data_IF_672767275794
#
_entry.id   IF_672767275794
#
_cell.length_a   1.000
_cell.length_b   1.000
_cell.length_c   1.000
_cell.angle_alpha   90.00
_cell.angle_beta   90.00
_cell.angle_gamma   90.00
#
_symmetry.space_group_name_H-M   'P 1'
#
loop_
_entity.id
_entity.type
_entity.pdbx_description
1 polymer ?
#
# COMPACT_ATOMS: atom_id res chain seq x y z
N UNK A 1 13.21 4.49 13.06
CA UNK A 1 12.51 5.28 14.01
C UNK A 1 11.43 4.51 14.81
N UNK A 2 11.11 4.16 15.94
CA UNK A 2 9.84 3.49 16.33
C UNK A 2 8.51 4.56 16.49
N UNK A 3 7.52 3.07 16.10
CA UNK A 3 6.06 4.12 16.49
C UNK A 3 5.89 4.01 18.26
N UNK A 4 5.95 5.22 18.47
CA UNK A 4 5.14 5.55 19.97
C UNK A 4 3.77 4.77 20.03
N UNK A 5 3.78 4.23 21.01
CA UNK A 5 2.48 3.97 21.86
C UNK A 5 1.65 4.78 22.73
N UNK A 6 0.76 4.35 22.97
CA UNK A 6 -0.24 5.67 24.20
C UNK A 6 -0.47 5.06 25.29
N UNK A 7 0.27 5.59 26.58
CA UNK A 7 0.19 4.48 27.67
C UNK A 7 -0.95 4.15 28.55
N UNK A 8 -1.96 4.68 27.87
CA UNK A 8 -3.44 4.60 28.18
C UNK A 8 -4.10 3.92 26.96
N UNK A 9 -4.15 4.09 25.95
CA UNK A 9 -4.39 3.34 24.83
C UNK A 9 -3.79 2.22 24.19
N UNK A 10 -2.91 1.24 24.37
CA UNK A 10 -1.89 0.91 23.61
C UNK A 10 -2.23 0.22 22.12
N UNK A 11 -2.91 0.88 21.52
CA UNK A 11 -3.75 0.28 20.26
C UNK A 11 -3.22 1.55 19.31
N UNK A 12 -2.88 2.64 19.61
CA UNK A 12 -2.96 3.98 18.71
C UNK A 12 -1.82 3.55 17.88
N UNK A 13 -1.80 3.77 16.46
CA UNK A 13 -0.17 3.91 15.70
C UNK A 13 0.01 5.04 15.35
N UNK A 14 0.67 6.02 15.25
CA UNK A 14 0.77 7.56 15.17
C UNK A 14 1.73 7.67 14.49
N UNK A 15 1.65 8.40 13.22
CA UNK A 15 2.83 8.93 12.73
C UNK A 15 2.98 10.50 11.97
N UNK A 16 4.03 11.53 12.31
CA UNK A 16 3.79 12.32 12.23
C UNK A 16 4.34 13.10 10.48
N UNK A 17 4.07 13.91 9.64
CA UNK A 17 3.82 13.78 8.67
C UNK A 17 5.26 15.26 8.27
N UNK A 18 5.90 15.41 7.52
CA UNK A 18 7.37 16.20 7.30
C UNK A 18 6.20 17.66 7.58
N UNK A 19 4.94 18.01 6.93
CA UNK A 19 4.19 18.95 7.43
C UNK A 19 4.07 19.72 8.65
N UNK A 20 3.99 18.57 9.58
CA UNK A 20 3.38 18.69 11.38
C UNK A 20 2.48 18.16 11.35
N UNK A 21 1.34 17.60 10.36
CA UNK A 21 0.58 16.69 10.27
C UNK A 21 0.83 15.50 11.43
N UNK A 22 -0.42 15.37 12.05
CA UNK A 22 -0.39 13.93 12.51
C UNK A 22 -1.66 13.39 12.02
N UNK A 23 -1.02 11.89 11.83
CA UNK A 23 -1.84 10.71 11.29
C UNK A 23 -2.02 9.76 12.06
N UNK A 24 -3.02 8.90 12.29
CA UNK A 24 -3.39 8.36 13.01
C UNK A 24 -3.88 6.68 12.37
N UNK A 25 -3.07 5.55 12.46
CA UNK A 25 -3.51 4.14 11.69
C UNK A 25 -4.36 3.56 12.56
N UNK A 26 -6.33 4.38 12.21
CA UNK A 26 -7.75 3.49 12.42
C UNK A 26 -7.35 2.19 12.44
N UNK A 27 -7.04 1.54 10.94
CA UNK A 27 -6.88 0.29 10.83
C UNK A 27 -6.02 -0.13 9.84
N UNK A 28 -5.84 -1.55 9.87
CA UNK A 28 -5.11 -1.96 8.65
C UNK A 28 -5.67 -3.65 8.36
N UNK A 29 -5.38 -3.62 7.43
CA UNK A 29 -6.00 -5.18 6.76
C UNK A 29 -4.40 -5.51 5.86
N UNK A 30 -3.92 -6.99 6.29
CA UNK A 30 -3.09 -7.13 5.35
C UNK A 30 -3.19 -8.54 4.41
N UNK A 31 -2.48 -8.82 3.04
CA UNK A 31 -2.74 -9.65 2.78
C UNK A 31 -1.94 -10.32 1.58
N UNK A 32 -1.68 -11.69 1.29
CA UNK A 32 -0.45 -11.85 0.43
C UNK A 32 -0.55 -11.46 -0.95
N UNK A 33 0.22 -10.76 -1.76
CA UNK A 33 0.02 -10.41 -3.10
C UNK A 33 -0.54 -11.32 -3.65
N UNK A 34 0.69 -12.52 -3.87
CA UNK A 34 -0.03 -13.47 -5.23
C UNK A 34 -0.88 -14.51 -4.58
N UNK A 35 -1.61 -14.04 -3.23
CA UNK A 35 -2.70 -15.24 -3.02
C UNK A 35 -3.98 -15.34 -3.59
N UNK A 36 -4.21 -16.36 -4.50
CA UNK A 36 -4.56 -16.69 -5.62
C UNK A 36 -4.20 -16.94 -6.77
N UNK A 37 -2.92 -16.96 -6.81
CA UNK A 37 -2.45 -17.17 -8.36
C UNK A 37 -1.99 -18.55 -8.27
N UNK A 38 -2.77 -19.51 -9.06
CA UNK A 38 -2.47 -21.07 -9.06
C UNK A 38 -1.44 -21.52 -9.06
N UNK A 39 -0.79 -20.96 -10.56
CA UNK A 39 0.02 -21.16 -11.63
C UNK A 39 1.22 -20.17 -12.09
N UNK A 40 2.19 -20.27 -12.58
CA UNK A 40 2.95 -19.43 -12.62
C UNK A 40 3.95 -18.56 -11.83
N UNK A 41 4.69 -17.28 -12.82
CA UNK A 41 5.43 -16.41 -12.82
C UNK A 41 5.00 -15.41 -12.45
N UNK A 42 4.91 -14.52 -11.66
CA UNK A 42 4.16 -12.92 -12.07
C UNK A 42 4.77 -11.99 -12.91
N UNK A 43 3.99 -11.66 -13.54
CA UNK A 43 4.30 -10.71 -14.97
C UNK A 43 3.57 -9.34 -14.35
N UNK A 44 4.35 -8.51 -15.36
CA UNK A 44 3.51 -7.09 -15.41
C UNK A 44 1.92 -6.74 -15.31
N UNK A 45 1.13 -7.83 -15.90
CA UNK A 45 0.33 -7.84 -16.29
C UNK A 45 -0.82 -8.02 -14.98
N UNK A 46 -0.16 -9.33 -14.80
CA UNK A 46 -0.59 -9.77 -13.23
C UNK A 46 -0.73 -9.10 -12.49
N UNK A 47 0.65 -8.49 -12.32
CA UNK A 47 0.61 -7.29 -11.05
C UNK A 47 -0.37 -6.20 -11.21
N UNK A 48 -0.56 -5.39 -12.49
CA UNK A 48 -1.50 -4.55 -13.19
C UNK A 48 -2.83 -4.80 -12.50
N UNK A 49 -3.25 -5.62 -12.68
CA UNK A 49 -4.76 -5.95 -12.50
C UNK A 49 -4.79 -6.25 -11.27
N UNK A 50 -3.58 -7.20 -10.32
CA UNK A 50 -3.73 -7.05 -8.34
C UNK A 50 -3.89 -6.17 -7.69
N UNK A 51 -2.86 -5.01 -8.72
CA UNK A 51 -2.80 -3.60 -7.89
C UNK A 51 -4.47 -2.84 -8.41
N UNK A 52 -5.36 -3.10 -9.59
CA UNK A 52 -6.50 -2.65 -9.70
C UNK A 52 -7.50 -3.22 -8.66
N UNK A 53 -7.30 -4.92 -8.65
CA UNK A 53 -8.27 -5.04 -7.57
C UNK A 53 -8.34 -5.19 -6.17
N UNK A 54 -7.30 -4.52 -5.76
CA UNK A 54 -6.38 -4.05 -4.76
C UNK A 54 -7.30 -2.71 -3.99
N UNK A 55 -7.22 -1.94 -4.93
CA UNK A 55 -7.62 -0.52 -4.84
C UNK A 55 -9.28 -0.28 -4.82
N UNK A 56 -9.69 -1.88 -5.81
CA UNK A 56 -11.36 -1.93 -5.99
C UNK A 56 -11.86 -2.50 -4.32
N UNK A 57 -10.93 -2.95 -3.60
CA UNK A 57 -11.42 -3.64 -2.61
C UNK A 57 -10.66 -2.73 -1.59
N UNK A 58 -9.82 -1.44 -1.47
CA UNK A 58 -10.11 -0.65 -0.40
C UNK A 58 -10.90 0.50 -0.61
N UNK A 59 -11.55 0.68 -1.77
CA UNK A 59 -12.39 1.41 -2.17
C UNK A 59 -14.15 1.14 -1.53
N UNK A 60 -13.89 -0.52 -1.07
CA UNK A 60 -15.49 -0.96 -0.89
C UNK A 60 -15.35 -1.03 0.87
N UNK A 61 -14.46 -0.92 1.16
CA UNK A 61 -14.47 -0.98 2.84
C UNK A 61 -15.10 0.11 3.46
N UNK A 62 -16.00 -0.33 4.61
CA UNK A 62 -16.77 0.53 5.44
C UNK A 62 -16.22 1.83 5.71
N UNK A 63 -14.93 2.04 5.83
CA UNK A 63 -14.12 3.28 6.54
C UNK A 63 -13.37 4.12 5.25
N UNK A 64 -13.48 3.30 4.41
CA UNK A 64 -12.69 4.37 3.47
C UNK A 64 -13.88 5.72 2.78
N UNK A 65 -13.10 6.50 2.81
CA UNK A 65 -13.83 8.04 2.44
C UNK A 65 -12.89 8.58 0.71
N UNK A 66 -13.62 8.91 -0.16
CA UNK A 66 -12.77 8.91 -1.22
C UNK A 66 -12.39 7.83 -2.13
N UNK A 67 -11.49 8.19 -3.30
CA UNK A 67 -10.91 7.25 -3.72
C UNK A 67 -9.24 7.14 -2.70
N UNK A 68 -9.27 5.69 -2.86
CA UNK A 68 -7.69 5.44 -1.94
C UNK A 68 -6.62 5.38 -2.50
N UNK A 69 -5.45 6.25 -2.25
CA UNK A 69 -4.20 6.71 -2.53
C UNK A 69 -3.25 4.97 -2.72
N UNK A 70 -2.80 4.98 -3.99
CA UNK A 70 -1.99 3.89 -4.29
C UNK A 70 -0.29 4.45 -3.86
N UNK A 71 0.49 3.69 -2.77
CA UNK A 71 1.69 4.20 -3.08
C UNK A 71 2.58 3.27 -4.38
N UNK A 72 2.84 3.50 -4.80
CA UNK A 72 3.64 3.01 -6.30
C UNK A 72 4.31 1.98 -5.53
N UNK A 73 4.04 0.07 -6.07
CA UNK A 73 4.71 -0.56 -5.06
C UNK A 73 6.39 -0.68 -6.02
N UNK A 74 7.54 -0.95 -5.65
CA UNK A 74 8.24 -1.23 -6.20
C UNK A 74 8.32 -2.12 -6.64
N UNK A 75 8.71 -2.58 -7.93
CA UNK A 75 8.71 -3.23 -9.35
C UNK A 75 9.89 -4.14 -9.13
N UNK A 76 10.61 -5.55 -9.18
CA UNK A 76 11.80 -5.97 -9.22
C UNK A 76 11.22 -7.16 -10.74
N UNK A 77 12.64 -7.42 -11.36
CA UNK A 77 12.54 -8.81 -12.08
C UNK A 77 13.14 -10.04 -11.97
N UNK A 78 13.46 -9.96 -10.32
CA UNK A 78 13.54 -11.19 -9.71
C UNK A 78 13.29 -11.66 -8.51
N UNK A 79 12.87 -12.65 -8.03
CA UNK A 79 12.14 -12.85 -6.61
C UNK A 79 13.02 -12.58 -5.13
N UNK A 80 14.02 -13.80 -5.25
CA UNK A 80 14.87 -12.82 -4.00
C UNK A 80 16.28 -12.31 -4.58
N UNK A 81 16.73 -12.63 -5.68
CA UNK A 81 18.20 -12.17 -5.68
C UNK A 81 18.51 -11.54 -7.58
N UNK A 82 19.21 -10.63 -8.30
CA UNK A 82 18.97 -10.64 -9.53
C UNK A 82 19.77 -11.67 -9.89
N UNK A 83 18.75 -12.38 -10.89
CA UNK A 83 19.23 -13.55 -11.92
C UNK A 83 18.49 -14.89 -11.87
N UNK A 84 17.47 -14.84 -10.67
CA UNK A 84 17.30 -15.69 -10.12
C UNK A 84 15.93 -16.42 -11.15
N UNK A 85 15.35 -15.28 -11.76
CA UNK A 85 14.43 -15.71 -12.93
C UNK A 85 15.32 -15.47 -14.33
N UNK A 86 16.45 -16.66 -14.55
CA UNK A 86 16.67 -16.91 -15.18
C UNK A 86 16.56 -17.54 -16.40
N UNK A 87 16.49 -18.61 -16.28
CA UNK A 87 15.98 -20.22 -15.77
C UNK A 87 14.53 -20.10 -16.67
N UNK A 88 13.78 -19.05 -15.92
CA UNK A 88 12.44 -18.62 -16.43
C UNK A 88 12.03 -18.09 -17.80
N UNK A 89 12.83 -16.60 -17.85
CA UNK A 89 13.09 -16.21 -19.27
C UNK A 89 13.57 -17.29 -20.00
N UNK A 90 14.90 -17.99 -19.98
CA UNK A 90 14.81 -18.95 -20.91
C UNK A 90 13.82 -20.17 -21.43
N UNK A 91 13.13 -20.76 -20.40
CA UNK A 91 11.83 -21.40 -20.69
C UNK A 91 11.22 -21.04 -21.17
N UNK A 92 10.62 -19.58 -21.66
CA UNK A 92 9.82 -18.52 -21.63
C UNK A 92 10.05 -17.24 -23.05
N UNK A 93 11.63 -17.82 -23.36
CA UNK A 93 12.08 -17.34 -24.80
C UNK A 93 11.57 -17.46 -26.20
N UNK A 94 10.73 -18.93 -25.84
CA UNK A 94 10.19 -19.13 -27.38
C UNK A 94 8.54 -18.92 -27.41
N UNK A 95 7.50 -18.20 -26.61
CA UNK A 95 6.49 -17.35 -26.20
C UNK A 95 6.58 -15.86 -27.07
N UNK A 96 6.20 -15.29 -27.94
CA UNK A 96 5.58 -14.12 -28.86
C UNK A 96 6.09 -13.13 -27.53
N UNK A 97 6.67 -11.77 -28.01
CA UNK A 97 7.34 -10.66 -27.03
C UNK A 97 5.78 -10.00 -26.23
N UNK A 98 5.10 -9.88 -27.64
CA UNK A 98 3.74 -8.97 -26.69
C UNK A 98 2.76 -9.43 -26.06
N UNK A 99 3.20 -11.01 -25.51
CA UNK A 99 2.49 -11.75 -24.04
C UNK A 99 3.52 -10.85 -23.00
N UNK A 100 4.12 -10.27 -22.58
CA UNK A 100 4.83 -9.66 -22.04
C UNK A 100 4.89 -10.46 -20.59
N UNK A 101 5.22 -11.64 -20.56
CA UNK A 101 5.54 -12.41 -19.68
C UNK A 101 6.59 -12.20 -18.75
N UNK A 102 7.56 -11.45 -19.07
CA UNK A 102 8.99 -11.58 -18.28
C UNK A 102 8.48 -11.10 -16.92
N UNK A 103 9.31 -12.22 -16.16
CA UNK A 103 9.41 -12.27 -14.69
C UNK A 103 9.12 -10.42 -14.32
N UNK A 104 8.25 -10.16 -13.42
CA UNK A 104 8.17 -8.85 -12.69
C UNK A 104 7.24 -9.45 -11.13
N UNK A 105 8.03 -9.13 -9.90
CA UNK A 105 7.38 -8.82 -8.73
C UNK A 105 7.30 -7.10 -8.36
N UNK A 106 6.00 -7.29 -7.91
CA UNK A 106 6.27 -6.18 -6.70
C UNK A 106 5.91 -7.24 -5.24
N UNK A 107 5.91 -6.51 -3.96
CA UNK A 107 6.15 -7.09 -2.95
C UNK A 107 5.44 -7.89 -2.39
N UNK A 108 5.81 -8.77 -1.24
CA UNK A 108 4.93 -10.09 -1.00
C UNK A 108 3.45 -9.89 0.12
N UNK A 109 2.93 -8.39 0.40
CA UNK A 109 2.63 -8.56 1.25
C UNK A 109 1.85 -6.98 0.68
N UNK A 110 0.45 -6.97 0.53
CA UNK A 110 -0.64 -6.04 0.15
C UNK A 110 -0.93 -5.54 1.32
N UNK A 111 -0.96 -4.20 1.53
CA UNK A 111 -1.57 -3.33 3.27
C UNK A 111 -2.68 -2.53 2.72
N UNK A 112 -3.88 -2.30 3.42
CA UNK A 112 -4.44 -1.65 3.02
C UNK A 112 -4.87 -0.89 4.04
N UNK A 113 -4.42 0.75 4.91
CA UNK A 113 -4.85 1.51 5.79
C UNK A 113 -5.48 2.36 5.73
N UNK A 114 -6.24 2.63 7.14
CA UNK A 114 -7.32 3.73 6.85
C UNK A 114 -6.82 4.63 8.04
N UNK A 115 -6.47 5.86 7.50
CA UNK A 115 -5.26 7.03 8.22
C UNK A 115 -6.39 8.21 8.98
N UNK A 116 -6.09 8.66 9.70
CA UNK A 116 -6.97 9.96 10.08
C UNK A 116 -5.76 11.13 10.40
N UNK A 117 -6.95 12.41 10.17
CA UNK A 117 -5.99 13.94 10.85
C UNK A 117 -6.68 14.53 11.46
N UNK A 118 -6.62 14.91 12.84
CA UNK A 118 -7.99 15.71 13.66
C UNK A 118 -7.63 17.56 13.82
N UNK A 119 -6.89 17.77 12.45
CA UNK A 119 -7.30 18.92 11.90
C UNK A 119 -7.61 18.19 10.66
N UNK A 120 -9.01 19.03 9.84
CA UNK A 120 -10.05 18.97 8.94
C UNK A 120 -8.80 19.42 7.84
N UNK A 121 -9.16 19.03 6.44
CA UNK A 121 -8.53 19.66 5.31
C UNK A 121 -8.91 21.27 5.05
N UNK A 122 -10.12 21.08 4.50
CA UNK A 122 -11.44 21.70 4.05
C UNK A 122 -12.03 22.50 4.56
N UNK A 123 -12.99 21.95 5.42
CA UNK A 123 -13.99 22.57 6.00
C UNK A 123 -13.60 22.61 7.62
N UNK A 124 -13.82 23.69 8.54
CA UNK A 124 -13.22 23.78 9.76
C UNK A 124 -14.12 23.27 11.00
N UNK A 125 -15.34 22.84 10.31
CA UNK A 125 -17.18 22.57 10.71
C UNK A 125 -16.58 21.14 10.97
N UNK A 126 -15.89 20.20 10.15
CA UNK A 126 -15.77 18.80 10.40
C UNK A 126 -14.37 18.33 11.80
N UNK A 127 -15.08 17.26 11.87
CA UNK A 127 -14.38 16.93 12.82
C UNK A 127 -12.34 16.61 12.84
N UNK A 128 -12.28 16.12 11.54
CA UNK A 128 -11.06 15.55 10.99
C UNK A 128 -10.84 15.31 9.76
N UNK A 129 -9.93 14.91 8.66
CA UNK A 129 -10.01 13.91 7.35
C UNK A 129 -9.44 12.59 7.39
N UNK A 130 -9.58 11.92 6.83
CA UNK A 130 -9.03 10.56 6.46
C UNK A 130 -8.84 10.28 4.66
N UNK A 131 -7.83 9.38 5.26
CA UNK A 131 -7.49 8.45 3.61
C UNK A 131 -7.08 7.25 3.88
N UNK A 132 -7.23 6.77 2.91
CA UNK A 132 -7.41 5.42 2.56
C UNK A 132 -5.91 5.05 1.81
N UNK A 133 -4.98 4.45 2.39
CA UNK A 133 -3.73 4.20 1.52
C UNK A 133 -3.77 2.76 1.15
N UNK A 134 -3.31 2.21 0.23
CA UNK A 134 -2.78 1.04 -0.53
C UNK A 134 -1.33 1.20 -0.73
N UNK A 135 -1.00 -0.11 -0.16
CA UNK A 135 0.45 -0.33 -0.44
C UNK A 135 1.02 -1.50 -0.20
N UNK A 136 2.01 -2.05 -0.77
CA UNK A 136 2.86 -3.28 -0.46
C UNK A 136 4.49 -3.39 0.02
N UNK A 137 4.45 -4.27 0.74
CA UNK A 137 5.77 -4.22 1.74
C UNK A 137 6.48 -5.93 1.53
N UNK A 138 7.64 -5.92 1.97
CA UNK A 138 7.89 -7.38 1.79
C UNK A 138 7.19 -8.68 2.57
N UNK A 139 7.01 -7.93 3.90
CA UNK A 139 6.30 -8.98 5.30
C UNK A 139 5.56 -7.96 5.81
N UNK A 140 4.23 -9.30 6.65
CA UNK A 140 3.25 -8.65 7.40
C UNK A 140 3.62 -7.26 8.03
N UNK A 141 3.12 -5.96 7.86
CA UNK A 141 3.24 -4.96 8.55
C UNK A 141 2.99 -5.75 10.37
N UNK A 142 3.81 -5.54 11.27
CA UNK A 142 4.50 -4.20 12.05
C UNK A 142 5.71 -4.51 12.37
N UNK A 143 7.06 -3.97 12.13
CA UNK A 143 6.67 -2.47 11.44
C UNK A 143 5.98 -2.52 10.60
N UNK A 144 5.91 -1.33 9.90
CA UNK A 144 5.70 -1.05 8.75
C UNK A 144 6.93 -0.65 7.82
N UNK A 145 7.79 -0.65 6.79
CA UNK A 145 8.77 -0.48 6.11
C UNK A 145 9.10 0.93 6.32
N UNK A 146 10.41 0.70 6.20
CA UNK A 146 11.19 2.66 6.52
C UNK A 146 10.57 2.97 5.09
N UNK A 147 10.43 2.60 3.95
CA UNK A 147 10.46 3.46 2.53
C UNK A 147 8.79 3.69 2.80
N UNK A 148 7.84 3.06 2.98
CA UNK A 148 6.59 3.40 2.95
C UNK A 148 6.42 4.27 4.06
N UNK A 149 6.92 4.05 5.46
CA UNK A 149 6.96 5.26 6.11
C UNK A 149 7.41 6.39 5.63
N UNK A 150 8.46 6.38 4.94
CA UNK A 150 8.42 7.69 4.28
C UNK A 150 7.43 8.43 3.56
N UNK A 151 6.95 7.55 2.03
CA UNK A 151 6.15 7.93 1.31
C UNK A 151 4.97 8.36 1.94
N UNK A 152 4.37 7.95 2.84
CA UNK A 152 3.05 8.16 3.91
C UNK A 152 3.30 9.50 4.58
N UNK A 153 4.52 10.05 5.31
CA UNK A 153 5.08 11.53 5.42
C UNK A 153 5.45 12.42 4.55
N UNK A 154 5.40 12.18 3.40
CA UNK A 154 5.38 13.15 2.54
C UNK A 154 4.25 13.33 1.67
N UNK A 155 3.19 12.61 1.56
CA UNK A 155 2.01 12.13 1.19
C UNK A 155 1.36 13.77 1.30
N UNK A 156 0.92 14.08 -0.11
CA UNK A 156 0.15 15.41 0.01
C UNK A 156 -1.10 15.25 0.20
N UNK A 157 -1.57 15.22 1.91
CA UNK A 157 -2.30 14.65 2.71
C UNK A 157 -3.82 15.90 1.98
N UNK A 158 -3.74 17.12 2.40
CA UNK A 158 -4.28 18.04 1.77
C UNK A 158 -5.07 17.63 0.31
N UNK A 159 -4.65 17.49 -0.42
CA UNK A 159 -5.26 17.34 -1.91
C UNK A 159 -5.86 15.48 -2.08
N UNK A 160 -5.40 14.79 -0.69
CA UNK A 160 -5.90 13.42 -0.83
C UNK A 160 -7.29 13.29 0.15
N UNK A 161 -6.88 13.75 1.17
CA UNK A 161 -7.80 13.03 2.04
C UNK A 161 -9.09 13.96 1.99
N UNK A 162 -10.31 13.28 2.80
CA UNK A 162 -11.46 13.83 2.98
C UNK A 162 -11.99 13.86 4.23
N UNK A 163 -13.22 15.00 4.57
CA UNK A 163 -12.94 15.63 5.57
C UNK A 163 -14.78 14.92 6.35
N UNK A 164 -14.38 14.62 7.34
CA UNK A 164 -15.36 13.44 7.96
C UNK A 164 -16.10 14.34 9.41
N UNK A 165 -17.19 14.20 9.67
CA UNK A 165 -18.33 14.43 10.86
C UNK A 165 -18.32 13.19 11.58
N UNK A 166 -18.47 12.75 12.78
CA UNK A 166 -19.46 12.08 13.61
C UNK A 166 -20.80 11.98 13.86
#
# INVERSE_FOLDING_TARGET
MKMEYDPIYHVTCRLQQESGRELILNQLEQSQTYAGMLEGVPDKKANDWGIDVDLRRAARREYTLGEPHLIPPRRRDYQHEPGDMEQERARRAHYPKEWERDPEWIPQVCCIGCFRSFPPVNDPEKHGSSLTVVWYQDDYALPIDSEILKELKQLDWDSLAIDFAY
#
